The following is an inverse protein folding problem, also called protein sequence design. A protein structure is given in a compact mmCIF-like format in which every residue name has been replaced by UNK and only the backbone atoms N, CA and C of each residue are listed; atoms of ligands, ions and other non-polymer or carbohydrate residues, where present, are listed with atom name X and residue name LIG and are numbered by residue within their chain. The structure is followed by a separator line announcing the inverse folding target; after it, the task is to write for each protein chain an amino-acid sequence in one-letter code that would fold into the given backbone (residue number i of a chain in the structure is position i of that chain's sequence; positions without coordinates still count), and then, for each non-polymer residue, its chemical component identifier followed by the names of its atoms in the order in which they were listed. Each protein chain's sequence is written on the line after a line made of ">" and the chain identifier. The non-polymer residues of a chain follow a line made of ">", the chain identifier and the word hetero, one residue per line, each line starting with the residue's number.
data_IF_042636704532
#
_entry.id   IF_042636704532
#
_cell.length_a   1.000
_cell.length_b   1.000
_cell.length_c   1.000
_cell.angle_alpha   90.00
_cell.angle_beta   90.00
_cell.angle_gamma   90.00
#
_symmetry.space_group_name_H-M   'P 1'
#
loop_
_entity.id
_entity.type
_entity.pdbx_description
1 polymer ?
#
# COMPACT_ATOMS: atom_id res chain seq x y z
N UNK A 1 14.45 12.96 41.44
CA UNK A 1 14.58 12.80 40.30
C UNK A 1 13.70 13.16 39.52
N UNK A 2 13.57 13.28 38.45
CA UNK A 2 12.60 14.33 37.83
C UNK A 2 11.76 12.68 37.24
N UNK A 3 10.21 12.43 36.52
CA UNK A 3 9.97 11.24 35.43
C UNK A 3 10.06 11.91 34.67
N UNK A 4 10.27 10.91 33.62
CA UNK A 4 10.37 11.06 32.52
C UNK A 4 9.25 10.10 31.65
N UNK A 5 8.34 10.99 30.97
CA UNK A 5 7.20 10.40 30.32
C UNK A 5 7.43 11.10 28.81
N UNK A 6 7.30 10.03 27.99
CA UNK A 6 7.16 10.43 26.37
C UNK A 6 5.61 10.34 26.01
N UNK A 7 4.81 11.35 25.30
CA UNK A 7 3.66 11.22 24.31
C UNK A 7 3.43 10.56 23.04
N UNK A 8 3.69 9.19 22.89
CA UNK A 8 4.20 8.57 21.42
C UNK A 8 3.01 8.86 20.68
N UNK A 9 1.37 9.50 20.99
CA UNK A 9 0.37 9.73 20.55
C UNK A 9 0.68 11.33 19.47
N UNK A 10 1.19 12.14 20.40
CA UNK A 10 1.88 13.64 20.13
C UNK A 10 2.89 13.37 19.02
N UNK A 11 4.10 12.91 19.58
CA UNK A 11 4.75 12.17 18.54
C UNK A 11 4.70 11.35 17.42
N UNK A 12 3.51 11.05 17.11
CA UNK A 12 3.02 10.47 15.68
C UNK A 12 2.02 11.20 14.99
N UNK A 13 1.64 12.44 16.05
CA UNK A 13 0.80 13.33 15.21
C UNK A 13 1.68 14.32 14.38
N UNK A 14 3.08 14.63 14.97
CA UNK A 14 4.18 15.68 14.48
C UNK A 14 4.64 14.35 13.39
N UNK A 15 5.00 13.35 13.41
CA UNK A 15 5.47 12.23 12.37
C UNK A 15 4.88 12.39 11.10
N UNK A 16 3.14 12.62 11.38
CA UNK A 16 2.67 12.58 10.31
C UNK A 16 2.28 13.99 9.48
N UNK A 17 2.41 14.97 10.60
CA UNK A 17 2.51 15.91 9.63
C UNK A 17 3.36 16.47 9.26
N UNK A 18 4.62 16.21 9.66
CA UNK A 18 6.27 16.22 8.75
C UNK A 18 6.14 15.20 7.19
N UNK A 19 5.42 14.08 7.68
CA UNK A 19 5.56 13.69 6.08
C UNK A 19 4.38 13.94 5.32
N UNK A 20 3.33 14.48 6.06
CA UNK A 20 2.58 14.99 4.85
C UNK A 20 3.22 16.69 4.22
N UNK A 21 3.97 17.26 5.08
CA UNK A 21 4.66 18.72 4.43
C UNK A 21 5.99 18.22 3.22
N UNK A 22 6.41 16.87 3.78
CA UNK A 22 7.98 16.61 2.31
C UNK A 22 6.88 16.11 1.41
N UNK A 23 5.56 15.52 1.06
CA UNK A 23 4.65 15.05 -0.20
C UNK A 23 4.44 16.77 -0.18
N UNK A 24 4.01 17.71 0.33
CA UNK A 24 4.06 19.08 -0.65
C UNK A 24 2.17 19.25 -0.66
N UNK A 25 1.45 20.15 -1.64
CA UNK A 25 0.51 20.20 -1.84
C UNK A 25 0.18 19.75 -3.03
N UNK A 26 1.16 19.59 -4.26
CA UNK A 26 0.37 18.60 -5.42
C UNK A 26 0.33 17.24 -4.94
N UNK A 27 0.47 17.02 -3.77
CA UNK A 27 0.13 15.16 -3.71
C UNK A 27 -0.88 14.47 -3.80
N UNK A 28 -1.31 13.96 -4.52
CA UNK A 28 -2.69 13.32 -4.74
C UNK A 28 -2.71 12.26 -4.07
N UNK A 29 -2.81 11.53 -2.82
CA UNK A 29 -2.91 10.09 -2.31
C UNK A 29 -4.05 9.12 -3.42
N UNK A 30 -4.90 9.49 -4.17
CA UNK A 30 -5.81 8.85 -4.43
C UNK A 30 -4.63 8.04 -6.06
N UNK A 31 -4.39 9.16 -6.31
CA UNK A 31 -3.38 9.19 -8.11
C UNK A 31 -2.29 8.14 -7.43
N UNK A 32 -1.60 8.39 -6.27
CA UNK A 32 -0.75 7.31 -6.12
C UNK A 32 -1.26 5.95 -5.84
N UNK A 33 -1.84 5.96 -5.00
CA UNK A 33 -2.88 4.39 -5.03
C UNK A 33 -3.55 3.64 -6.68
N UNK A 34 -3.92 4.79 -7.46
CA UNK A 34 -4.34 4.10 -8.88
C UNK A 34 -3.21 3.65 -9.09
N UNK A 35 -2.08 4.33 -9.31
CA UNK A 35 -0.75 4.17 -10.11
C UNK A 35 -0.26 2.55 -9.58
N UNK A 36 0.10 2.28 -7.96
CA UNK A 36 0.41 1.18 -7.69
C UNK A 36 -0.65 0.22 -8.11
N UNK A 37 -1.94 0.36 -7.29
CA UNK A 37 -2.85 -0.91 -8.21
C UNK A 37 -2.82 -1.14 -9.65
N UNK A 38 -2.29 0.01 -10.71
CA UNK A 38 -1.58 -0.02 -12.19
C UNK A 38 -0.31 -1.28 -11.91
N UNK A 39 0.49 -0.74 -11.77
CA UNK A 39 1.78 -1.48 -11.51
C UNK A 39 1.83 -2.82 -11.41
N UNK A 40 1.25 -2.65 -9.83
CA UNK A 40 0.60 -4.47 -9.54
C UNK A 40 -0.12 -5.48 -11.11
N UNK A 41 -0.87 -4.23 -11.84
CA UNK A 41 -1.05 -5.24 -12.23
C UNK A 41 -0.45 -5.55 -13.80
N UNK A 42 0.38 -5.15 -13.77
CA UNK A 42 1.51 -5.01 -14.75
C UNK A 42 2.33 -6.38 -14.38
N UNK A 43 2.84 -6.40 -12.97
CA UNK A 43 3.42 -7.49 -12.82
C UNK A 43 3.23 -8.65 -13.04
N UNK A 44 1.51 -9.13 -12.64
CA UNK A 44 1.02 -10.12 -13.38
C UNK A 44 0.23 -10.08 -14.91
N UNK A 45 0.94 -9.32 -15.98
CA UNK A 45 0.28 -9.14 -17.08
C UNK A 45 1.06 -10.13 -17.59
N UNK A 46 0.45 -10.66 -18.82
CA UNK A 46 1.20 -11.41 -20.26
C UNK A 46 1.65 -12.86 -19.59
N UNK A 47 1.02 -13.67 -18.40
CA UNK A 47 1.05 -14.95 -17.99
C UNK A 47 0.41 -15.76 -18.88
N UNK A 48 1.89 -16.89 -18.85
CA UNK A 48 1.57 -18.22 -19.71
C UNK A 48 0.09 -18.60 -18.97
N UNK A 49 0.07 -19.77 -19.56
CA UNK A 49 -0.63 -20.75 -19.16
C UNK A 49 -0.18 -21.55 -17.91
N UNK A 50 0.79 -21.39 -17.45
CA UNK A 50 1.44 -22.29 -16.43
C UNK A 50 1.18 -21.37 -15.55
N UNK A 51 1.90 -20.03 -15.86
CA UNK A 51 2.21 -18.80 -14.58
C UNK A 51 0.58 -18.49 -14.16
N UNK A 52 -0.03 -18.40 -15.43
CA UNK A 52 -1.57 -18.25 -14.71
C UNK A 52 -2.50 -19.17 -13.43
N UNK A 53 -2.01 -20.01 -14.27
CA UNK A 53 -2.39 -21.47 -13.17
C UNK A 53 -2.04 -20.69 -11.81
N UNK A 54 -0.67 -20.73 -11.36
CA UNK A 54 0.19 -20.42 -10.48
C UNK A 54 -0.36 -19.43 -9.75
N UNK A 55 -0.92 -18.11 -10.09
CA UNK A 55 -1.28 -16.96 -10.34
C UNK A 55 -2.62 -17.22 -9.51
N UNK A 56 -3.62 -17.91 -9.90
CA UNK A 56 -4.75 -18.30 -9.71
C UNK A 56 -4.91 -19.11 -8.14
N UNK A 57 -4.21 -19.79 -8.05
CA UNK A 57 -3.96 -20.99 -6.71
C UNK A 57 -3.22 -19.79 -5.28
N UNK A 58 -2.29 -18.90 -6.08
CA UNK A 58 -2.33 -17.73 -4.74
C UNK A 58 -3.02 -17.22 -4.52
N UNK A 59 -3.93 -16.86 -5.68
CA UNK A 59 -5.13 -15.60 -5.08
C UNK A 59 -6.32 -16.57 -4.00
N UNK A 60 -6.17 -18.07 -4.44
CA UNK A 60 -7.11 -18.61 -4.18
C UNK A 60 -6.86 -18.97 -2.84
N UNK A 61 -5.55 -19.06 -2.70
CA UNK A 61 -4.60 -19.13 -1.19
C UNK A 61 -4.93 -17.99 -0.10
N UNK A 62 -4.88 -16.69 -0.56
CA UNK A 62 -5.45 -15.37 -0.38
C UNK A 62 -3.46 -14.91 -0.10
N UNK A 63 -2.72 -15.21 -0.59
CA UNK A 63 -1.16 -15.30 -0.47
C UNK A 63 -1.23 -13.61 -1.53
N UNK A 64 -1.47 -14.17 -2.73
CA UNK A 64 -1.76 -12.56 -3.77
C UNK A 64 -3.18 -11.75 -3.57
N UNK A 65 -2.96 -10.90 -4.33
CA UNK A 65 -4.87 -9.94 -3.90
C UNK A 65 -5.26 -10.38 -5.44
N UNK A 66 -6.14 -10.15 -5.84
CA UNK A 66 -7.30 -10.31 -7.19
C UNK A 66 -6.64 -9.20 -7.94
N UNK A 67 -6.45 -9.33 -8.94
CA UNK A 67 -6.05 -8.07 -10.16
C UNK A 67 -7.53 -7.47 -10.22
N UNK A 68 -7.96 -6.02 -9.83
CA UNK A 68 -8.12 -5.29 -10.01
C UNK A 68 -9.43 -5.32 -8.53
N UNK A 69 -9.20 -5.99 -7.48
CA UNK A 69 -10.09 -5.80 -6.61
C UNK A 69 -10.38 -4.57 -5.43
N UNK A 70 -9.27 -3.75 -5.98
CA UNK A 70 -8.25 -2.75 -5.26
C UNK A 70 -7.88 -2.98 -3.94
N UNK A 71 -6.59 -2.63 -3.70
CA UNK A 71 -5.94 -3.01 -2.24
C UNK A 71 -6.21 -2.10 -0.77
N UNK A 72 -7.46 -1.06 -1.34
CA UNK A 72 -7.94 -0.45 -0.17
C UNK A 72 -8.72 -1.32 0.81
N UNK A 73 -9.51 -2.50 0.75
CA UNK A 73 -10.21 -3.40 1.10
C UNK A 73 -9.42 -4.66 1.92
N UNK A 74 -8.25 -4.61 2.03
CA UNK A 74 -7.36 -5.78 2.81
C UNK A 74 -6.49 -5.12 4.16
#
# INVERSE_FOLDING_TARGET
>A
MFEFAVDLTAQEVLRQAQVLAVLGPDWDPVEVMRQEEAAYALLYSGLDAGQQRVYDDLVAAGVLPRRGDGRAAA
#
